data_IF_993334864756
#
_entry.id   IF_993334864756
#
_cell.length_a   1.000
_cell.length_b   1.000
_cell.length_c   1.000
_cell.angle_alpha   90.00
_cell.angle_beta   90.00
_cell.angle_gamma   90.00
#
_symmetry.space_group_name_H-M   'P 1'
#
loop_
_entity.id
_entity.type
_entity.pdbx_description
1 polymer ?
#
# COMPACT_ATOMS: atom_id res chain seq x y z
N UNK A 1 -31.28 -13.85 -30.31
CA UNK A 1 -30.50 -13.04 -29.77
C UNK A 1 -30.25 -13.27 -28.55
N UNK A 2 -29.12 -13.82 -28.03
CA UNK A 2 -28.11 -13.43 -26.93
C UNK A 2 -26.63 -14.24 -27.29
N UNK A 3 -25.74 -13.46 -27.59
CA UNK A 3 -24.86 -14.01 -28.69
C UNK A 3 -23.89 -14.28 -27.27
N UNK A 4 -23.27 -15.78 -26.96
CA UNK A 4 -22.36 -15.87 -25.92
C UNK A 4 -20.70 -15.00 -26.09
N UNK A 5 -20.75 -13.93 -25.41
CA UNK A 5 -19.28 -13.08 -25.41
C UNK A 5 -17.86 -13.86 -24.98
N UNK A 6 -17.06 -14.43 -26.03
CA UNK A 6 -15.98 -15.04 -25.84
C UNK A 6 -15.05 -13.87 -25.18
N UNK A 7 -14.86 -14.37 -23.28
CA UNK A 7 -14.09 -13.85 -22.55
C UNK A 7 -13.27 -13.96 -22.08
N UNK A 8 -12.04 -13.96 -23.03
CA UNK A 8 -10.67 -14.21 -23.14
C UNK A 8 -9.75 -13.07 -23.59
N UNK A 9 -9.39 -12.73 -22.16
CA UNK A 9 -8.42 -11.67 -22.13
C UNK A 9 -7.44 -11.82 -22.56
N UNK A 10 -6.56 -11.71 -24.14
CA UNK A 10 -5.53 -12.31 -24.42
C UNK A 10 -4.00 -10.95 -23.90
N UNK A 11 -3.18 -11.33 -23.57
CA UNK A 11 -1.42 -10.48 -22.99
C UNK A 11 -0.74 -10.89 -24.15
N UNK A 12 -0.53 -9.89 -24.95
CA UNK A 12 0.28 -10.20 -26.33
C UNK A 12 1.64 -9.51 -25.91
N UNK A 13 3.45 -10.54 -25.25
CA UNK A 13 4.19 -9.93 -25.27
C UNK A 13 4.94 -9.82 -26.86
N UNK A 14 5.61 -8.07 -27.14
CA UNK A 14 5.86 -7.51 -28.29
C UNK A 14 6.36 -8.40 -29.29
N UNK A 15 6.79 -9.58 -29.01
CA UNK A 15 7.53 -9.90 -29.99
C UNK A 15 7.63 -11.35 -30.49
N UNK A 16 6.65 -12.31 -30.28
CA UNK A 16 6.11 -13.61 -30.87
C UNK A 16 4.59 -13.43 -31.08
N UNK A 17 4.06 -13.91 -32.46
CA UNK A 17 2.72 -14.41 -32.70
C UNK A 17 1.83 -15.16 -32.14
N UNK A 18 2.36 -16.15 -30.45
CA UNK A 18 1.26 -16.79 -29.56
C UNK A 18 1.26 -16.02 -28.22
N UNK A 19 -0.46 -15.29 -28.65
CA UNK A 19 -1.13 -14.82 -27.12
C UNK A 19 -1.26 -16.12 -26.78
N UNK A 20 -0.88 -16.75 -25.40
CA UNK A 20 -1.03 -17.70 -25.02
C UNK A 20 -2.47 -17.71 -24.24
N UNK A 21 -3.22 -18.25 -24.08
CA UNK A 21 -4.18 -18.34 -23.46
C UNK A 21 -4.13 -18.88 -21.81
N UNK A 22 -4.18 -17.49 -20.54
CA UNK A 22 -3.73 -17.63 -18.99
C UNK A 22 -4.86 -18.32 -19.12
N UNK A 23 -4.26 -19.41 -17.75
CA UNK A 23 -5.51 -20.11 -16.90
C UNK A 23 -6.65 -18.45 -16.35
N UNK A 24 -7.56 -18.60 -16.27
CA UNK A 24 -8.88 -17.69 -15.93
C UNK A 24 -8.42 -16.94 -14.76
N UNK A 25 -7.98 -18.23 -13.79
CA UNK A 25 -7.29 -17.47 -12.52
C UNK A 25 -6.29 -16.46 -12.52
N UNK A 26 -5.51 -16.16 -13.73
CA UNK A 26 -4.43 -15.52 -13.67
C UNK A 26 -4.76 -14.19 -14.24
N UNK A 27 -5.91 -14.02 -14.91
CA UNK A 27 -7.01 -13.14 -15.15
C UNK A 27 -7.34 -11.81 -14.55
N UNK A 28 -7.40 -12.28 -12.94
CA UNK A 28 -7.54 -11.82 -11.70
C UNK A 28 -6.98 -11.22 -10.66
N UNK A 29 -5.88 -11.85 -10.98
CA UNK A 29 -4.89 -11.65 -9.80
C UNK A 29 -3.78 -10.31 -9.35
N UNK A 30 -4.34 -10.38 -8.46
CA UNK A 30 -3.99 -9.16 -7.71
C UNK A 30 -2.73 -9.34 -6.65
N UNK A 31 -1.53 -8.71 -6.65
CA UNK A 31 -0.88 -8.76 -5.31
C UNK A 31 -1.44 -7.50 -4.33
N UNK A 32 -0.52 -8.02 -3.09
CA UNK A 32 -1.32 -6.87 -1.61
C UNK A 32 -0.63 -5.48 -2.21
N UNK A 33 0.33 -5.14 -3.05
CA UNK A 33 0.58 -4.01 -3.35
C UNK A 33 0.08 -3.32 -4.28
N UNK A 34 -0.89 -4.31 -5.03
CA UNK A 34 -1.88 -4.15 -5.88
C UNK A 34 -2.58 -4.06 -5.47
N UNK A 35 -3.25 -5.07 -4.89
CA UNK A 35 -5.02 -4.58 -3.94
C UNK A 35 -5.06 -3.26 -3.21
N UNK A 36 -6.37 -2.72 -3.10
CA UNK A 36 -6.49 -1.66 -2.34
C UNK A 36 -6.95 -1.78 -0.75
N UNK A 37 -6.91 -3.56 -0.36
CA UNK A 37 -7.47 -3.41 1.08
C UNK A 37 -6.99 -3.01 2.11
N UNK A 38 -5.73 -3.84 1.92
CA UNK A 38 -4.47 -3.89 3.07
C UNK A 38 -2.79 -3.32 2.71
N UNK A 39 -2.91 -2.60 3.53
CA UNK A 39 -0.89 -2.03 3.63
C UNK A 39 0.13 -3.19 4.35
N UNK A 40 0.63 -3.89 4.26
CA UNK A 40 1.39 -4.69 5.15
C UNK A 40 2.97 -4.94 4.46
N UNK A 41 3.95 -4.89 4.85
CA UNK A 41 5.30 -5.12 5.23
C UNK A 41 5.55 -6.22 5.65
N UNK A 42 5.93 -7.30 4.88
CA UNK A 42 6.93 -8.76 5.36
C UNK A 42 8.16 -8.23 5.39
N UNK A 43 9.03 -8.80 6.63
CA UNK A 43 9.94 -8.74 6.66
C UNK A 43 11.35 -9.33 5.72
N UNK A 44 11.27 -9.99 5.26
CA UNK A 44 11.79 -10.82 3.88
C UNK A 44 11.55 -9.94 2.29
N UNK A 45 10.34 -8.92 2.31
CA UNK A 45 10.45 -8.45 1.11
C UNK A 45 10.73 -6.93 1.52
N UNK A 46 11.16 -5.94 2.34
CA UNK A 46 11.65 -5.06 2.86
C UNK A 46 13.02 -4.70 2.23
N UNK A 47 13.70 -3.58 1.65
CA UNK A 47 15.03 -3.20 1.16
C UNK A 47 14.92 -1.95 0.31
N UNK A 48 15.67 -1.95 0.01
CA UNK A 48 15.90 -0.23 -1.51
C UNK A 48 15.08 -0.77 -2.29
N UNK A 49 14.27 0.57 -2.51
CA UNK A 49 13.39 0.47 -3.59
C UNK A 49 14.29 0.67 -4.94
N UNK A 50 15.21 1.14 -5.12
CA UNK A 50 16.26 1.04 -6.27
C UNK A 50 16.45 -0.37 -6.61
N UNK A 51 16.61 -0.83 -5.83
CA UNK A 51 17.20 -2.45 -5.55
C UNK A 51 15.83 -3.35 -6.03
N UNK A 52 14.41 -2.98 -6.46
CA UNK A 52 13.54 -3.54 -6.69
C UNK A 52 12.69 -4.23 -5.09
N UNK A 53 13.05 -3.65 -4.35
CA UNK A 53 12.03 -4.03 -2.97
C UNK A 53 11.18 -3.09 -3.54
N UNK A 54 9.24 -4.02 -2.92
CA UNK A 54 8.56 -3.21 -3.04
C UNK A 54 8.26 -2.02 -1.97
N UNK A 55 8.82 -1.79 -0.62
CA UNK A 55 8.62 -1.43 0.06
C UNK A 55 9.79 -0.87 0.88
N UNK A 56 9.91 0.33 1.27
CA UNK A 56 11.34 0.69 2.39
C UNK A 56 11.33 -0.60 3.84
N UNK A 57 12.80 -0.37 4.31
CA UNK A 57 13.02 -1.33 5.74
C UNK A 57 11.46 -0.41 6.92
N UNK A 58 10.90 -1.26 7.55
CA UNK A 58 10.23 -1.50 8.79
C UNK A 58 11.36 -0.70 9.22
N UNK A 59 10.73 0.50 10.21
CA UNK A 59 10.75 1.20 11.39
C UNK A 59 10.70 1.36 12.33
N UNK A 60 9.49 0.05 13.11
CA UNK A 60 9.58 -0.54 14.03
C UNK A 60 9.96 -1.77 14.47
N UNK A 61 9.15 -2.68 14.63
CA UNK A 61 9.73 -4.03 15.13
C UNK A 61 9.23 -5.30 14.21
N UNK A 62 9.66 -6.18 13.76
CA UNK A 62 8.84 -7.50 13.33
C UNK A 62 7.99 -7.99 14.36
N UNK A 63 7.06 -9.06 14.08
CA UNK A 63 6.03 -9.78 14.98
C UNK A 63 5.53 -10.78 13.93
N UNK A 64 5.84 -11.62 13.75
CA UNK A 64 5.95 -13.18 12.49
C UNK A 64 5.99 -12.46 11.58
N UNK A 65 7.10 -11.85 11.17
CA UNK A 65 7.26 -11.66 9.76
C UNK A 65 6.46 -10.03 9.27
N UNK A 66 5.80 -9.88 9.91
CA UNK A 66 5.00 -8.62 9.69
C UNK A 66 5.20 -7.61 10.61
N UNK A 67 5.85 -5.89 9.75
CA UNK A 67 6.22 -5.45 10.55
C UNK A 67 5.03 -4.36 10.95
N UNK A 68 5.14 -4.30 12.28
CA UNK A 68 4.62 -3.54 13.33
C UNK A 68 5.39 -2.12 13.03
N UNK A 69 4.46 -0.73 12.59
CA UNK A 69 5.08 0.40 11.81
C UNK A 69 5.32 0.69 13.13
N UNK A 70 6.26 1.79 13.03
CA UNK A 70 6.59 2.70 13.56
C UNK A 70 6.80 4.41 13.14
N UNK A 71 6.79 5.33 13.59
CA UNK A 71 6.54 6.71 13.49
C UNK A 71 7.24 6.89 11.80
N UNK A 72 8.58 6.52 11.98
CA UNK A 72 9.35 6.49 10.44
C UNK A 72 8.68 6.10 9.64
N UNK A 73 7.71 4.85 9.55
CA UNK A 73 7.11 5.04 8.20
C UNK A 73 5.99 5.25 8.18
N UNK A 74 5.07 5.90 8.73
CA UNK A 74 4.02 6.73 8.28
C UNK A 74 4.32 7.79 7.30
N UNK A 75 4.87 8.59 6.88
CA UNK A 75 5.40 9.25 5.91
C UNK A 75 4.99 8.60 4.37
N UNK A 76 5.45 7.63 4.38
CA UNK A 76 5.17 6.15 3.39
C UNK A 76 4.24 5.27 3.49
N UNK A 77 3.03 5.24 4.14
CA UNK A 77 2.11 4.81 4.50
C UNK A 77 0.96 5.74 3.88
N UNK A 78 1.15 7.23 4.18
CA UNK A 78 0.12 7.86 3.70
C UNK A 78 0.14 8.59 2.27
N UNK A 79 1.07 7.61 1.92
CA UNK A 79 1.21 8.13 -0.03
C UNK A 79 0.98 6.54 -0.69
N UNK A 80 0.36 5.67 0.60
CA UNK A 80 0.08 4.84 -0.67
C UNK A 80 -1.52 4.85 -0.21
N UNK A 81 -1.91 3.59 -1.55
CA UNK A 81 -3.60 3.62 -1.94
C UNK A 81 -4.33 2.94 -1.12
N UNK A 82 -3.56 2.00 -0.21
CA UNK A 82 -4.54 1.18 0.67
C UNK A 82 -5.58 1.86 1.33
N UNK A 83 -6.52 1.15 1.64
CA UNK A 83 -7.58 1.45 3.16
C UNK A 83 -7.40 1.43 4.22
N UNK A 84 -6.68 0.56 4.37
CA UNK A 84 -5.99 0.31 6.02
C UNK A 84 -4.67 -0.35 5.75
N UNK A 85 -3.94 -0.02 6.87
CA UNK A 85 -2.37 -0.37 7.05
C UNK A 85 -2.27 -1.53 8.19
N UNK A 86 -1.98 -2.65 8.09
CA UNK A 86 -2.04 -3.43 9.29
C UNK A 86 -0.05 -3.66 9.57
N UNK A 87 0.27 -4.10 10.64
CA UNK A 87 -0.09 -3.09 12.26
C UNK A 87 0.39 -2.29 13.09
N UNK A 88 -0.53 -1.98 13.94
CA UNK A 88 0.21 -0.84 14.73
C UNK A 88 -0.01 -1.81 16.42
N UNK A 89 1.01 -0.97 16.86
CA UNK A 89 1.25 -1.70 18.36
C UNK A 89 1.32 -0.60 19.40
N UNK A 90 0.58 -0.10 20.60
CA UNK A 90 1.18 1.07 21.46
C UNK A 90 1.96 0.50 22.27
N UNK A 91 2.40 -0.51 22.17
CA UNK A 91 3.81 -1.24 23.15
C UNK A 91 5.38 -0.89 22.13
N UNK A 92 5.09 -0.83 20.46
CA UNK A 92 5.74 -0.32 20.00
C UNK A 92 6.03 0.77 19.26
N UNK A 93 5.04 1.30 19.14
CA UNK A 93 5.24 2.90 18.96
C UNK A 93 4.00 3.87 19.27
N UNK A 94 3.58 3.98 20.19
CA UNK A 94 2.14 4.71 20.89
C UNK A 94 2.20 6.03 19.45
N UNK A 95 3.05 6.85 19.35
CA UNK A 95 3.33 7.92 18.58
C UNK A 95 2.83 7.67 17.23
N UNK A 96 3.47 6.54 16.47
CA UNK A 96 2.80 6.30 15.37
C UNK A 96 1.37 6.20 15.09
N UNK A 97 0.35 6.15 16.04
CA UNK A 97 -0.83 5.99 16.17
C UNK A 97 -1.62 7.06 16.54
N UNK A 98 -0.94 7.97 17.29
CA UNK A 98 -1.20 9.10 17.94
C UNK A 98 -1.15 10.63 16.24
N UNK A 99 0.13 10.22 15.33
CA UNK A 99 0.30 11.23 14.43
C UNK A 99 -0.68 10.23 13.52
N UNK A 100 -0.84 9.19 12.99
CA UNK A 100 -1.84 9.15 11.89
C UNK A 100 -3.15 9.51 12.55
N UNK A 101 -4.13 8.91 13.71
CA UNK A 101 -4.64 9.37 14.03
C UNK A 101 -5.15 11.33 14.03
N UNK A 102 -3.75 11.97 14.23
CA UNK A 102 -4.49 13.38 14.40
C UNK A 102 -4.30 14.00 12.84
N UNK A 103 -3.43 13.23 11.77
CA UNK A 103 -3.28 13.15 10.51
C UNK A 103 -4.60 13.43 9.87
N UNK A 104 -5.33 12.04 10.16
CA UNK A 104 -6.21 11.64 9.64
C UNK A 104 -7.58 12.58 9.99
N UNK A 105 -7.77 13.07 11.03
CA UNK A 105 -8.89 14.16 11.46
C UNK A 105 -8.58 15.26 11.13
N UNK A 106 -7.45 15.89 11.10
CA UNK A 106 -7.06 16.96 10.48
C UNK A 106 -7.73 17.15 8.66
N UNK A 107 -7.27 16.07 7.63
CA UNK A 107 -7.69 15.50 7.02
C UNK A 107 -8.99 15.21 6.54
N UNK A 108 -9.87 14.94 7.50
CA UNK A 108 -11.21 14.76 7.41
C UNK A 108 -11.85 16.30 7.75
N UNK A 109 -11.45 16.99 9.04
CA UNK A 109 -12.20 18.28 9.43
C UNK A 109 -11.85 19.53 8.15
N UNK A 110 -10.48 19.76 7.50
CA UNK A 110 -10.50 20.38 6.90
C UNK A 110 -10.17 20.15 5.25
N UNK A 111 -10.18 19.30 4.60
CA UNK A 111 -10.42 18.76 3.67
C UNK A 111 -9.03 18.90 2.72
N UNK A 112 -7.88 18.82 3.83
CA UNK A 112 -6.29 19.27 3.60
C UNK A 112 -5.62 17.96 3.84
N UNK A 113 -4.45 17.89 3.09
CA UNK A 113 -3.73 17.00 3.88
C UNK A 113 -2.50 17.31 4.67
N UNK A 114 -2.16 17.04 6.01
CA UNK A 114 -0.89 17.72 6.26
C UNK A 114 0.65 17.75 5.79
N UNK A 115 0.85 17.04 4.41
CA UNK A 115 1.91 16.77 3.85
C UNK A 115 1.89 18.17 2.73
N UNK A 116 0.98 18.81 2.74
CA UNK A 116 0.87 20.09 1.83
C UNK A 116 0.60 21.42 2.14
N UNK A 117 0.10 21.07 3.56
CA UNK A 117 -0.10 22.38 4.77
C UNK A 117 1.58 22.70 4.96
N UNK A 118 1.96 23.85 4.92
CA UNK A 118 3.03 24.38 5.75
C UNK A 118 2.32 24.84 7.37
N UNK A 119 3.58 24.79 7.85
CA UNK A 119 3.93 24.82 9.37
C UNK A 119 2.67 26.30 9.98
N UNK A 120 3.09 27.33 9.27
CA UNK A 120 2.37 28.58 9.86
C UNK A 120 0.92 28.38 9.61
N UNK A 121 0.66 27.54 8.61
CA UNK A 121 -1.04 27.41 8.38
C UNK A 121 -1.87 26.39 8.77
N UNK A 122 -1.26 25.98 10.22
CA UNK A 122 -1.67 25.22 11.30
C UNK A 122 -1.80 26.18 12.11
N UNK A 123 -3.21 26.46 12.59
CA UNK A 123 -3.64 27.74 13.57
C UNK A 123 -3.77 26.47 14.61
N UNK A 124 -3.14 26.39 15.67
CA UNK A 124 -3.47 25.41 17.05
C UNK A 124 -4.34 26.29 17.97
#
# INVERSE_FOLDING_TARGET
VEGDAPSSSHKCLSDRLQCEQLPSDHLYQQSDMNAIARLVKWSYHEGDLKSGAPYPPCTGTHRRAICVYGAGDLKWIVQQHHLLANKFDPEVDDIAIKCMEAFLRYKAIYGRSLLTVQKSDIIL
#
